data_IF_594556580572
#
_entry.id   IF_594556580572
#
_cell.length_a   1.000
_cell.length_b   1.000
_cell.length_c   1.000
_cell.angle_alpha   90.00
_cell.angle_beta   90.00
_cell.angle_gamma   90.00
#
_symmetry.space_group_name_H-M   'P 1'
#
loop_
_entity.id
_entity.type
_entity.pdbx_description
1 polymer ?
#
# COMPACT_ATOMS: atom_id res chain seq x y z
N UNK A 1 6.81 -1.08 31.50
CA UNK A 1 5.97 -0.18 30.82
C UNK A 1 5.64 1.15 31.82
N UNK A 2 5.31 1.21 32.80
CA UNK A 2 4.82 2.26 33.99
C UNK A 2 5.94 3.69 33.76
N UNK A 3 7.39 3.27 33.92
CA UNK A 3 8.06 4.06 33.85
C UNK A 3 8.20 5.33 32.76
N UNK A 4 8.58 4.40 31.75
CA UNK A 4 8.50 5.28 30.22
C UNK A 4 7.12 6.53 30.05
N UNK A 5 6.01 5.72 30.53
CA UNK A 5 4.70 6.52 30.43
C UNK A 5 4.99 7.76 31.57
N UNK A 6 5.51 7.58 32.59
CA UNK A 6 5.18 8.63 33.63
C UNK A 6 6.70 9.11 33.17
N UNK A 7 7.52 8.85 32.55
CA UNK A 7 8.38 9.85 32.00
C UNK A 7 7.54 11.06 30.61
N UNK A 8 6.78 10.15 30.03
CA UNK A 8 6.10 11.40 28.80
C UNK A 8 5.08 12.39 29.68
N UNK A 9 4.53 11.14 30.74
CA UNK A 9 3.27 12.44 31.79
C UNK A 9 3.70 13.33 32.49
N UNK A 10 5.21 13.43 32.25
CA UNK A 10 5.90 14.86 33.48
C UNK A 10 7.02 14.98 32.28
N UNK A 11 6.60 15.08 30.87
CA UNK A 11 7.28 15.82 29.90
C UNK A 11 8.80 15.63 29.93
N UNK A 12 9.60 14.86 30.59
CA UNK A 12 11.03 14.72 30.95
C UNK A 12 11.14 13.43 29.52
N UNK A 13 10.23 13.16 28.63
CA UNK A 13 10.26 12.18 26.94
C UNK A 13 9.82 13.24 26.35
N UNK A 14 10.19 13.34 25.45
CA UNK A 14 9.47 13.84 24.04
C UNK A 14 9.33 13.04 22.73
N UNK A 15 8.70 13.41 22.17
CA UNK A 15 8.18 12.63 21.06
C UNK A 15 9.31 12.45 19.80
N UNK A 16 10.32 13.29 19.92
CA UNK A 16 11.48 13.28 19.37
C UNK A 16 12.82 12.50 19.67
N UNK A 17 12.74 12.37 21.21
CA UNK A 17 13.54 11.66 21.98
C UNK A 17 13.38 10.79 21.25
N UNK A 18 12.42 9.67 20.78
CA UNK A 18 12.48 8.33 20.86
C UNK A 18 12.69 8.02 19.52
N UNK A 19 13.17 9.06 18.42
CA UNK A 19 14.10 9.46 17.29
C UNK A 19 15.41 9.35 17.49
N UNK A 20 15.64 10.39 18.31
CA UNK A 20 16.79 11.19 19.14
C UNK A 20 17.71 10.00 19.55
N UNK A 21 17.05 9.39 20.07
CA UNK A 21 18.01 8.01 21.09
C UNK A 21 17.91 6.63 20.18
N UNK A 22 17.48 6.31 18.99
CA UNK A 22 16.58 5.40 18.95
C UNK A 22 16.23 4.09 19.61
N UNK A 23 14.85 5.00 20.27
CA UNK A 23 14.36 4.19 21.25
C UNK A 23 13.55 2.93 21.01
N UNK A 24 13.34 2.78 19.73
CA UNK A 24 12.57 1.97 18.69
C UNK A 24 13.32 0.68 18.50
N UNK A 25 14.58 0.83 17.91
CA UNK A 25 15.30 -0.09 18.02
C UNK A 25 15.97 -0.65 19.12
N UNK A 26 16.28 -0.04 20.36
CA UNK A 26 16.83 -0.90 20.84
C UNK A 26 15.23 -1.57 22.15
N UNK A 27 14.13 -0.92 21.92
CA UNK A 27 13.00 -1.71 22.27
C UNK A 27 12.46 -2.25 21.27
N UNK A 28 12.98 -2.69 20.15
CA UNK A 28 12.39 -3.79 19.27
C UNK A 28 13.43 -5.10 18.97
N UNK A 29 15.10 -5.03 19.78
CA UNK A 29 15.80 -6.22 20.03
C UNK A 29 15.94 -6.69 21.45
N UNK A 30 14.89 -6.19 22.59
CA UNK A 30 15.03 -7.25 23.89
C UNK A 30 14.01 -8.06 24.13
N UNK A 31 14.48 -8.98 24.67
CA UNK A 31 13.60 -9.90 25.11
C UNK A 31 12.32 -9.86 25.23
N UNK A 32 12.13 -9.03 26.81
CA UNK A 32 11.19 -9.08 27.39
C UNK A 32 10.35 -7.05 26.91
N UNK A 33 10.32 -6.72 25.58
CA UNK A 33 10.21 -5.19 25.10
C UNK A 33 8.93 -5.17 24.62
N UNK A 34 8.57 -6.02 24.18
CA UNK A 34 6.99 -5.94 23.42
C UNK A 34 6.23 -4.53 23.42
N UNK A 35 5.66 -4.72 24.87
CA UNK A 35 5.24 -3.70 24.97
C UNK A 35 5.72 -2.49 25.08
N UNK A 36 6.63 -2.14 25.53
CA UNK A 36 7.69 -1.03 25.41
C UNK A 36 8.06 -0.38 23.88
N UNK A 37 8.10 -1.33 22.99
CA UNK A 37 8.14 -1.24 21.73
C UNK A 37 6.60 -0.44 21.11
N UNK A 38 5.26 -1.44 21.58
CA UNK A 38 4.46 -1.08 21.10
C UNK A 38 3.61 0.28 21.51
N UNK A 39 4.47 0.56 22.53
CA UNK A 39 3.96 1.77 23.57
C UNK A 39 5.00 2.70 22.67
N UNK A 40 6.08 2.74 22.50
CA UNK A 40 6.42 4.17 21.63
C UNK A 40 6.36 4.11 20.29
N UNK A 41 5.95 2.86 19.71
CA UNK A 41 5.23 2.86 18.19
C UNK A 41 4.23 4.17 17.99
N UNK A 42 3.29 3.44 19.05
CA UNK A 42 1.97 4.37 19.04
C UNK A 42 1.86 5.92 19.82
N UNK A 43 2.96 5.79 20.82
CA UNK A 43 3.89 7.30 20.71
C UNK A 43 4.27 8.46 19.57
N UNK A 44 4.95 7.77 18.90
CA UNK A 44 5.14 8.38 17.47
C UNK A 44 5.49 7.20 16.40
N UNK A 45 4.89 7.22 15.17
CA UNK A 45 4.93 6.32 14.49
C UNK A 45 6.05 6.48 13.40
N UNK A 46 6.14 7.69 13.35
CA UNK A 46 7.08 8.52 12.38
C UNK A 46 8.19 8.12 12.76
N UNK A 47 8.74 7.55 14.14
CA UNK A 47 10.27 7.06 14.57
C UNK A 47 10.56 5.61 13.18
N UNK A 48 9.24 5.04 12.82
CA UNK A 48 9.70 3.40 12.34
C UNK A 48 10.38 4.12 10.82
N UNK A 49 10.14 5.48 10.30
CA UNK A 49 10.68 5.99 9.28
C UNK A 49 12.43 6.60 9.54
N UNK A 50 12.75 7.00 10.25
CA UNK A 50 14.01 7.25 10.68
C UNK A 50 14.80 6.41 11.59
N UNK A 51 14.91 5.52 11.81
CA UNK A 51 15.68 4.43 12.71
C UNK A 51 16.97 4.52 12.49
N UNK A 52 18.04 5.58 13.21
CA UNK A 52 19.41 5.57 12.98
C UNK A 52 19.97 4.30 12.99
N UNK A 53 20.88 3.84 12.22
CA UNK A 53 22.05 2.61 11.96
C UNK A 53 22.91 3.47 13.43
N UNK A 54 22.71 2.20 14.51
CA UNK A 54 23.88 2.23 15.65
C UNK A 54 25.04 1.75 15.24
N UNK A 55 25.63 1.96 14.85
CA UNK A 55 27.14 1.62 14.56
C UNK A 55 28.28 2.48 13.20
N UNK A 56 27.97 3.38 12.84
CA UNK A 56 28.78 4.14 11.86
C UNK A 56 29.48 5.21 13.09
N UNK A 57 30.59 4.69 13.80
CA UNK A 57 31.45 5.44 14.76
C UNK A 57 32.29 6.41 13.14
N UNK A 58 31.91 5.98 12.05
CA UNK A 58 32.24 7.27 10.61
C UNK A 58 31.54 8.71 10.93
N UNK A 59 32.02 9.32 10.99
CA UNK A 59 31.14 11.03 10.92
C UNK A 59 30.79 11.17 9.46
N UNK A 60 30.89 10.07 8.88
CA UNK A 60 30.13 10.80 7.30
C UNK A 60 28.59 10.13 7.16
N UNK A 61 28.26 11.06 7.30
CA UNK A 61 26.32 11.27 7.18
C UNK A 61 25.57 10.06 7.70
N UNK A 62 25.23 10.75 8.76
CA UNK A 62 23.98 10.11 9.47
C UNK A 62 22.92 9.58 8.38
N UNK A 63 22.82 8.82 7.95
CA UNK A 63 21.75 8.39 7.07
C UNK A 63 20.78 7.34 8.04
N UNK A 64 19.72 8.12 8.11
CA UNK A 64 18.53 7.70 8.15
C UNK A 64 17.93 6.61 7.89
N UNK A 65 17.71 5.41 8.31
CA UNK A 65 17.25 4.23 7.41
C UNK A 65 16.20 4.07 8.20
N UNK A 66 15.11 3.05 7.60
CA UNK A 66 13.69 2.26 8.11
C UNK A 66 14.72 1.67 8.95
N UNK A 67 13.73 1.33 10.20
CA UNK A 67 13.99 0.07 11.33
C UNK A 67 13.96 -0.87 10.88
N UNK A 68 13.53 -1.42 9.60
CA UNK A 68 13.35 -2.91 9.23
C UNK A 68 14.83 -2.68 8.26
N UNK A 69 15.69 -1.80 7.88
CA UNK A 69 17.04 -1.74 7.16
C UNK A 69 17.95 -1.70 8.41
N UNK A 70 17.59 -1.06 9.15
CA UNK A 70 18.82 -1.29 10.94
C UNK A 70 18.38 -2.93 11.29
N UNK A 71 17.47 -3.06 11.30
CA UNK A 71 17.09 -4.75 11.94
C UNK A 71 18.35 -5.47 11.08
N UNK A 72 17.75 -5.46 9.33
CA UNK A 72 18.75 -6.46 8.38
C UNK A 72 20.17 -5.82 8.34
N UNK A 73 20.87 -5.25 8.59
CA UNK A 73 21.83 -4.45 9.03
C UNK A 73 22.91 -5.02 9.70
N UNK A 74 22.05 -4.69 11.02
CA UNK A 74 22.71 -5.09 12.14
C UNK A 74 23.48 -6.28 12.44
N UNK A 75 23.00 -7.57 11.76
CA UNK A 75 23.09 -8.89 12.01
C UNK A 75 23.47 -9.79 10.92
N UNK A 76 24.79 -9.21 9.89
CA UNK A 76 25.73 -9.30 9.01
C UNK A 76 25.78 -11.02 8.72
N UNK A 77 25.92 -11.56 9.84
CA UNK A 77 26.65 -13.05 10.14
C UNK A 77 25.88 -13.98 11.30
N UNK A 78 24.80 -14.41 12.32
CA UNK A 78 24.22 -14.91 12.76
C UNK A 78 22.50 -15.02 12.87
N UNK A 79 22.79 -16.75 12.68
CA UNK A 79 20.97 -17.12 12.77
C UNK A 79 20.70 -17.14 13.65
N UNK A 80 20.82 -15.73 14.81
CA UNK A 80 19.99 -15.70 16.11
C UNK A 80 18.35 -15.39 15.88
N UNK A 81 17.60 -16.06 16.76
CA UNK A 81 16.43 -15.98 17.18
C UNK A 81 16.08 -14.49 17.85
N UNK A 82 17.17 -13.63 17.98
CA UNK A 82 16.90 -12.01 18.33
C UNK A 82 16.30 -11.39 17.17
N UNK A 83 16.87 -11.71 15.69
CA UNK A 83 16.43 -11.14 15.02
C UNK A 83 15.53 -11.44 14.37
N UNK A 84 14.76 -12.54 14.58
CA UNK A 84 13.99 -13.09 13.62
C UNK A 84 12.60 -12.39 14.68
N UNK A 85 12.73 -12.47 16.00
CA UNK A 85 11.85 -12.06 17.02
C UNK A 85 11.99 -10.08 16.82
N UNK A 86 12.97 -9.74 16.59
CA UNK A 86 12.81 -8.57 16.39
C UNK A 86 12.35 -7.84 15.62
N UNK A 87 12.59 -8.46 13.98
CA UNK A 87 11.91 -8.73 12.50
C UNK A 87 10.23 -8.85 12.47
N UNK A 88 10.49 -9.69 12.90
CA UNK A 88 8.45 -10.04 13.05
C UNK A 88 7.70 -8.87 14.79
N UNK A 89 8.37 -8.23 15.08
CA UNK A 89 8.15 -7.53 16.33
C UNK A 89 8.01 -6.24 15.58
N UNK A 90 8.63 -5.71 14.37
CA UNK A 90 8.92 -4.44 13.83
C UNK A 90 7.67 -4.91 12.82
N UNK A 91 7.48 -6.02 12.05
CA UNK A 91 6.71 -6.21 11.05
C UNK A 91 5.51 -5.73 11.43
N UNK A 92 4.74 -6.53 13.02
CA UNK A 92 3.64 -6.22 13.70
C UNK A 92 3.19 -4.95 14.05
N UNK A 93 3.84 -4.04 14.73
CA UNK A 93 3.21 -3.28 14.84
C UNK A 93 3.91 -1.53 13.40
N UNK A 94 4.65 -1.89 12.73
CA UNK A 94 5.24 -0.88 11.69
C UNK A 94 4.03 -0.96 10.56
N UNK A 95 3.44 -2.36 10.49
CA UNK A 95 1.76 -2.37 9.41
C UNK A 95 0.82 -1.92 9.89
N UNK A 96 0.80 -1.65 11.21
CA UNK A 96 -0.94 -1.19 11.12
C UNK A 96 -0.53 0.55 11.20
N UNK A 97 1.06 1.30 10.72
CA UNK A 97 0.62 2.54 10.73
C UNK A 97 1.02 2.64 9.11
N UNK A 98 2.29 2.13 8.85
CA UNK A 98 2.93 2.05 7.23
C UNK A 98 3.19 0.84 6.82
N UNK A 99 2.15 0.50 5.92
CA UNK A 99 2.19 -0.84 5.62
C UNK A 99 2.95 -0.82 4.50
N UNK A 100 3.61 0.34 4.01
CA UNK A 100 4.40 0.26 2.81
C UNK A 100 6.05 0.75 3.43
N UNK A 101 5.97 0.17 4.77
CA UNK A 101 7.18 0.49 4.84
C UNK A 101 8.54 -0.60 4.67
N UNK A 102 7.86 -1.82 4.35
CA UNK A 102 9.02 -3.25 4.17
C UNK A 102 9.00 -2.74 2.06
N UNK A 103 8.71 -1.80 1.68
CA UNK A 103 8.82 -1.72 0.45
C UNK A 103 9.84 -0.18 0.39
N UNK A 104 10.29 0.19 1.39
CA UNK A 104 10.96 1.46 1.42
C UNK A 104 12.60 0.98 0.70
N UNK A 105 12.82 2.06 -0.08
CA UNK A 105 14.39 0.99 -0.73
C UNK A 105 15.50 2.28 -0.41
N UNK A 106 16.77 1.32 0.07
CA UNK A 106 17.94 1.75 0.19
C UNK A 106 18.90 0.88 -0.83
N UNK A 107 19.85 1.61 -0.90
CA UNK A 107 21.17 1.40 -1.40
C UNK A 107 20.43 0.53 -3.34
N UNK A 108 19.28 0.42 -3.51
CA UNK A 108 18.65 0.00 -4.60
C UNK A 108 17.95 -1.50 -4.08
N UNK A 109 17.89 -1.28 -2.78
CA UNK A 109 17.01 -2.70 -2.40
C UNK A 109 16.24 -2.36 -1.63
N UNK A 110 14.94 -3.46 -1.68
CA UNK A 110 14.03 -2.83 -1.00
C UNK A 110 14.05 -3.81 0.53
N UNK A 111 13.29 -3.46 1.50
CA UNK A 111 13.33 -4.30 3.14
C UNK A 111 13.65 -5.27 2.60
N UNK A 112 12.38 -5.47 2.24
CA UNK A 112 11.60 -6.86 2.07
C UNK A 112 12.46 -7.88 1.10
N UNK A 113 13.14 -7.07 0.12
CA UNK A 113 14.03 -7.91 -0.67
C UNK A 113 15.15 -7.91 0.08
N UNK A 114 15.92 -7.34 0.91
CA UNK A 114 16.90 -7.64 1.64
C UNK A 114 16.62 -8.52 2.87
N UNK A 115 15.39 -8.77 3.39
CA UNK A 115 14.50 -9.75 4.15
C UNK A 115 14.92 -11.16 3.25
N UNK A 116 14.28 -11.15 1.96
CA UNK A 116 14.36 -12.67 1.33
C UNK A 116 15.86 -12.54 0.81
N UNK A 117 16.55 -12.03 0.96
CA UNK A 117 18.30 -12.39 0.92
C UNK A 117 18.93 -13.03 1.87
N UNK A 118 18.12 -12.52 3.66
CA UNK A 118 18.75 -12.78 4.56
C UNK A 118 18.03 -13.91 4.96
N UNK A 119 16.70 -14.13 4.87
CA UNK A 119 16.32 -15.25 5.58
C UNK A 119 15.88 -16.55 4.82
N UNK A 120 15.95 -17.77 5.23
CA UNK A 120 15.28 -18.87 4.35
C UNK A 120 14.16 -18.38 3.82
N UNK A 121 13.28 -19.27 2.69
CA UNK A 121 12.07 -18.87 2.34
C UNK A 121 11.03 -19.44 3.81
N UNK A 122 11.10 -20.44 3.96
CA UNK A 122 10.26 -21.03 4.83
C UNK A 122 10.04 -19.98 6.32
N UNK A 123 10.96 -19.78 6.76
CA UNK A 123 11.30 -18.72 7.86
C UNK A 123 10.35 -17.44 7.58
N UNK A 124 10.75 -16.54 6.35
CA UNK A 124 10.37 -15.73 6.67
C UNK A 124 8.91 -15.63 6.19
N UNK A 125 8.76 -16.73 5.49
CA UNK A 125 6.71 -17.03 5.24
C UNK A 125 6.50 -17.34 6.96
N UNK A 126 7.56 -18.22 7.45
CA UNK A 126 5.93 -18.40 9.13
C UNK A 126 6.21 -16.85 9.25
N UNK A 127 7.62 -15.92 9.35
CA UNK A 127 7.56 -14.37 9.99
C UNK A 127 6.10 -14.15 9.86
N UNK A 128 6.19 -13.60 8.76
CA UNK A 128 5.28 -13.36 8.01
C UNK A 128 3.70 -13.61 8.42
N UNK A 129 3.09 -14.83 8.67
CA UNK A 129 2.06 -15.63 8.27
C UNK A 129 1.82 -15.34 10.02
N UNK A 130 2.71 -15.05 11.20
CA UNK A 130 3.01 -14.59 12.52
C UNK A 130 1.69 -12.93 12.27
N UNK A 131 2.31 -12.64 11.76
CA UNK A 131 1.91 -11.22 11.13
C UNK A 131 0.59 -11.06 10.60
N UNK A 132 0.27 -11.52 9.27
CA UNK A 132 -0.84 -11.28 8.59
C UNK A 132 -1.25 -12.55 8.82
N UNK A 133 -2.62 -11.65 9.14
CA UNK A 133 -4.07 -12.92 9.48
C UNK A 133 -4.99 -12.62 9.27
N UNK A 134 -5.84 -13.39 8.10
CA UNK A 134 -7.08 -12.98 7.43
C UNK A 134 -7.98 -11.84 7.99
N UNK A 135 -8.45 -11.94 9.35
CA UNK A 135 -8.51 -11.12 10.04
C UNK A 135 -8.32 -9.90 10.55
N UNK A 136 -7.16 -9.54 10.15
CA UNK A 136 -6.56 -8.24 10.38
C UNK A 136 -6.67 -7.37 9.08
N UNK A 137 -7.27 -7.73 7.65
CA UNK A 137 -7.38 -7.30 6.77
C UNK A 137 -6.70 -6.40 6.05
N UNK A 138 -5.23 -6.73 6.47
CA UNK A 138 -4.36 -5.78 5.73
C UNK A 138 -3.91 -6.15 4.34
N UNK A 139 -4.30 -5.11 3.46
CA UNK A 139 -4.19 -5.63 1.80
C UNK A 139 -2.31 -5.35 1.32
N UNK A 140 -1.55 -6.21 1.74
CA UNK A 140 -0.89 -5.95 1.78
C UNK A 140 0.15 -6.52 0.07
N UNK A 141 -0.75 -7.31 -0.25
CA UNK A 141 -0.90 -8.19 -1.93
C UNK A 141 -0.61 -6.82 -2.75
N UNK A 142 -1.69 -5.49 -2.22
CA UNK A 142 -1.71 -4.19 -3.06
C UNK A 142 -0.62 -3.59 -2.93
N UNK A 143 0.48 -3.45 -1.55
CA UNK A 143 1.46 -2.87 -1.64
C UNK A 143 2.69 -3.93 -2.45
N UNK A 144 2.92 -4.87 -2.36
CA UNK A 144 3.17 -6.15 -3.09
C UNK A 144 3.20 -5.37 -4.94
N UNK A 145 1.98 -5.08 -5.44
CA UNK A 145 1.32 -5.30 -6.74
C UNK A 145 2.25 -3.39 -7.27
N UNK A 146 2.19 -2.97 -6.09
CA UNK A 146 2.95 -1.58 -6.15
C UNK A 146 4.22 -1.50 -6.57
N UNK A 147 5.06 -1.96 -5.22
CA UNK A 147 6.45 -1.70 -5.17
C UNK A 147 7.10 -2.55 -6.04
N UNK A 148 6.52 -4.30 -5.88
CA UNK A 148 7.40 -5.53 -6.46
C UNK A 148 6.51 -6.19 -6.71
N UNK A 149 6.27 -6.25 -8.36
CA UNK A 149 5.25 -6.57 -9.04
C UNK A 149 5.27 -7.94 -9.59
N UNK A 150 6.84 -8.48 -9.65
CA UNK A 150 7.34 -9.51 -9.86
C UNK A 150 6.91 -10.51 -8.83
N UNK A 151 6.91 -10.20 -7.60
CA UNK A 151 6.74 -11.18 -6.34
C UNK A 151 5.41 -11.35 -6.71
N UNK A 152 4.18 -10.85 -7.01
CA UNK A 152 3.00 -10.96 -6.62
C UNK A 152 2.54 -12.54 -6.44
N UNK A 153 2.90 -12.94 -7.70
CA UNK A 153 2.17 -14.79 -7.83
C UNK A 153 3.17 -15.35 -6.91
N UNK A 154 4.60 -15.08 -5.85
CA UNK A 154 4.75 -16.06 -4.71
C UNK A 154 4.09 -15.52 -3.45
N UNK A 155 3.83 -14.12 -3.21
CA UNK A 155 3.26 -13.78 -2.68
C UNK A 155 1.57 -14.34 -2.19
N UNK A 156 0.89 -14.40 -3.52
CA UNK A 156 -0.65 -15.00 -3.76
C UNK A 156 -0.19 -16.76 -3.63
N UNK A 157 0.71 -17.28 -4.27
CA UNK A 157 1.15 -18.49 -3.28
C UNK A 157 0.68 -18.64 -1.59
N UNK A 158 2.11 -18.02 -1.19
CA UNK A 158 2.01 -18.15 0.63
C UNK A 158 0.78 -17.61 1.20
N UNK A 159 0.48 -16.47 0.67
CA UNK A 159 -1.06 -15.56 1.14
C UNK A 159 -2.48 -15.87 -0.09
N UNK A 160 -3.09 -16.94 0.00
CA UNK A 160 -4.17 -16.96 -1.25
C UNK A 160 -5.06 -15.90 -0.83
N UNK A 161 -5.76 -16.03 0.92
CA UNK A 161 -6.79 -15.50 0.92
C UNK A 161 -6.66 -13.50 1.07
N UNK A 162 -5.46 -13.05 0.72
CA UNK A 162 -5.26 -11.67 0.47
C UNK A 162 -5.80 -11.19 -0.77
N UNK A 163 -6.13 -12.39 -1.92
CA UNK A 163 -6.28 -11.68 -3.09
C UNK A 163 -8.24 -11.61 -3.40
N UNK A 164 -8.37 -11.59 -1.39
CA UNK A 164 -10.13 -11.00 -1.37
C UNK A 164 -10.33 -9.91 -0.94
N UNK A 165 -9.01 -9.29 -0.16
CA UNK A 165 -9.11 -8.32 0.14
C UNK A 165 -9.29 -6.65 -0.70
N UNK A 166 -9.51 -5.53 0.05
CA UNK A 166 -9.79 -4.48 -0.54
C UNK A 166 -8.27 -3.30 -0.34
N UNK A 167 -7.98 -2.31 -0.67
CA UNK A 167 -7.01 -1.62 -0.35
C UNK A 167 -8.17 -0.39 0.49
N UNK A 168 -7.08 0.48 0.88
CA UNK A 168 -7.98 1.93 1.21
C UNK A 168 -8.93 2.00 0.85
N UNK A 169 -9.23 2.32 -0.83
CA UNK A 169 -9.62 2.82 -1.71
C UNK A 169 -10.68 1.64 -2.18
N UNK A 170 -10.80 1.09 -1.64
CA UNK A 170 -12.07 -0.39 -1.87
C UNK A 170 -11.41 -0.86 -3.42
N UNK A 171 -10.43 -0.80 -3.68
CA UNK A 171 -9.62 -1.35 -5.17
C UNK A 171 -9.41 -2.75 -4.44
N UNK A 172 -9.80 -3.98 -5.40
CA UNK A 172 -9.49 -5.14 -5.96
C UNK A 172 -8.23 -5.60 -6.09
N UNK A 173 -7.37 -6.32 -6.12
CA UNK A 173 -6.22 -6.98 -6.86
C UNK A 173 -6.06 -6.55 -8.10
N UNK A 174 -7.16 -7.32 -8.33
CA UNK A 174 -7.00 -6.81 -10.54
C UNK A 174 -6.80 -5.37 -10.26
N UNK A 175 -8.28 -4.60 -9.81
CA UNK A 175 -8.18 -3.47 -10.81
C UNK A 175 -7.12 -2.75 -9.97
N UNK A 176 -6.03 -2.76 -8.88
CA UNK A 176 -4.85 -2.53 -8.54
C UNK A 176 -3.67 -2.63 -9.27
N UNK A 177 -3.64 -4.19 -10.21
CA UNK A 177 -3.17 -4.43 -11.18
C UNK A 177 -2.97 -3.68 -11.91
N UNK A 178 -4.49 -3.37 -12.86
CA UNK A 178 -4.42 -2.61 -13.46
C UNK A 178 -4.49 -0.92 -13.67
N UNK A 179 -4.71 -0.48 -12.17
CA UNK A 179 -4.35 0.91 -12.57
C UNK A 179 -2.60 1.24 -12.71
N UNK A 180 -2.10 -0.10 -12.00
CA UNK A 180 -0.59 -0.20 -12.27
C UNK A 180 0.51 -0.40 -13.45
N UNK A 181 0.44 0.14 -14.36
CA UNK A 181 1.37 0.16 -15.48
C UNK A 181 2.62 -1.14 -15.35
N UNK A 182 2.97 -0.95 -13.67
CA UNK A 182 4.64 -1.36 -13.83
C UNK A 182 3.71 -3.21 -13.56
N UNK A 183 3.30 -3.17 -12.82
CA UNK A 183 2.52 -4.63 -12.31
C UNK A 183 1.59 -4.95 -13.76
N UNK A 184 0.91 -3.99 -14.36
CA UNK A 184 0.27 -4.84 -16.03
C UNK A 184 0.89 -5.58 -16.99
N UNK A 185 2.39 -5.06 -16.55
CA UNK A 185 3.28 -5.46 -18.18
C UNK A 185 4.08 -6.89 -17.41
N UNK A 186 4.45 -6.93 -16.18
CA UNK A 186 4.60 -8.05 -15.71
C UNK A 186 3.46 -9.20 -15.41
N UNK A 187 2.23 -9.00 -14.96
CA UNK A 187 1.11 -9.74 -15.28
C UNK A 187 0.11 -9.69 -16.53
N UNK A 188 0.55 -10.55 -17.47
CA UNK A 188 -0.28 -9.57 -18.90
C UNK A 188 -1.67 -10.66 -18.68
N UNK A 189 -1.79 -11.61 -18.30
CA UNK A 189 -2.51 -12.55 -17.82
C UNK A 189 -3.81 -12.08 -17.67
N UNK A 190 -3.54 -10.88 -16.66
CA UNK A 190 -4.43 -10.35 -15.98
C UNK A 190 -5.64 -9.91 -16.74
N UNK A 191 -5.08 -8.99 -17.65
CA UNK A 191 -5.47 -8.27 -18.86
C UNK A 191 -6.44 -8.95 -19.64
N UNK A 192 -5.91 -10.06 -20.25
CA UNK A 192 -6.50 -11.07 -21.37
C UNK A 192 -7.26 -12.19 -20.57
N UNK A 193 -7.43 -12.00 -19.49
CA UNK A 193 -8.54 -13.00 -18.79
C UNK A 193 -9.59 -12.04 -17.99
N UNK A 194 -9.63 -10.89 -18.29
CA UNK A 194 -10.79 -9.88 -17.92
C UNK A 194 -12.11 -10.11 -18.87
N UNK A 195 -12.65 -10.42 -17.67
CA UNK A 195 -14.42 -10.30 -17.83
C UNK A 195 -15.12 -8.98 -18.34
N UNK A 196 -16.18 -9.44 -19.19
CA UNK A 196 -17.21 -7.86 -19.36
C UNK A 196 -16.77 -7.01 -18.10
N UNK A 197 -17.57 -7.90 -17.14
CA UNK A 197 -18.35 -7.56 -16.17
C UNK A 197 -17.19 -6.85 -15.47
N UNK A 198 -16.11 -7.39 -15.28
CA UNK A 198 -14.66 -6.67 -14.83
C UNK A 198 -14.15 -5.48 -15.43
N UNK A 199 -14.45 -5.42 -16.89
CA UNK A 199 -14.19 -4.24 -17.46
C UNK A 199 -15.32 -3.17 -17.67
N UNK A 200 -16.77 -3.17 -16.97
CA UNK A 200 -17.15 -2.10 -16.90
C UNK A 200 -17.18 -1.82 -15.51
N UNK A 201 -16.43 -2.21 -14.35
CA UNK A 201 -16.51 -2.17 -12.99
C UNK A 201 -15.62 -0.59 -12.88
N UNK A 202 -16.05 0.64 -12.46
CA UNK A 202 -14.99 1.51 -12.61
C UNK A 202 -14.63 1.13 -10.96
N UNK A 203 -13.43 2.13 -10.91
CA UNK A 203 -12.70 2.03 -9.88
C UNK A 203 -12.99 2.79 -8.96
N UNK A 204 -13.47 2.01 -7.60
CA UNK A 204 -14.04 3.10 -6.74
C UNK A 204 -13.16 4.53 -6.29
N UNK A 205 -11.78 4.80 -6.76
CA UNK A 205 -11.32 5.54 -5.92
C UNK A 205 -10.99 6.86 -7.29
N UNK A 206 -11.19 5.95 -8.71
CA UNK A 206 -11.23 7.19 -9.35
C UNK A 206 -11.99 7.39 -10.57
N UNK A 207 -13.54 6.88 -10.27
CA UNK A 207 -14.45 6.45 -10.99
C UNK A 207 -14.34 5.77 -12.58
N UNK A 208 -13.02 5.51 -13.22
CA UNK A 208 -12.41 5.39 -14.16
C UNK A 208 -12.98 3.87 -14.87
N UNK A 209 -13.36 3.45 -15.79
CA UNK A 209 -13.44 2.04 -16.06
C UNK A 209 -11.61 1.56 -16.10
N UNK A 210 -11.66 0.84 -16.30
CA UNK A 210 -9.78 -0.33 -16.60
C UNK A 210 -9.14 0.27 -17.39
N UNK A 211 -9.87 -0.08 -18.70
CA UNK A 211 -9.07 0.65 -19.84
C UNK A 211 -8.64 2.00 -19.45
N UNK A 212 -9.44 2.79 -19.14
CA UNK A 212 -9.80 4.57 -19.30
C UNK A 212 -8.49 4.83 -17.68
N UNK A 213 -8.78 3.81 -16.68
CA UNK A 213 -7.30 4.13 -16.17
C UNK A 213 -6.04 3.88 -16.43
N UNK A 214 -5.87 2.78 -17.14
CA UNK A 214 -4.84 2.25 -18.05
C UNK A 214 -4.07 3.80 -18.54
N UNK A 215 -4.99 4.31 -19.19
CA UNK A 215 -4.79 5.05 -20.17
C UNK A 215 -4.73 6.66 -19.34
N UNK A 216 -5.24 7.10 -18.27
CA UNK A 216 -4.96 8.24 -17.21
C UNK A 216 -3.86 7.75 -16.46
N UNK A 217 -3.48 7.28 -15.73
CA UNK A 217 -2.27 6.74 -15.03
C UNK A 217 -1.06 7.32 -15.23
N UNK A 218 -0.59 7.78 -14.09
CA UNK A 218 0.90 8.22 -14.55
C UNK A 218 1.63 7.43 -15.37
N UNK A 219 1.72 6.18 -15.37
CA UNK A 219 2.51 4.91 -16.07
C UNK A 219 1.37 4.85 -17.58
N UNK A 220 0.86 6.11 -17.94
CA UNK A 220 -0.72 5.82 -19.08
C UNK A 220 0.32 4.56 -20.35
N UNK A 221 -0.68 3.83 -20.32
CA UNK A 221 -0.41 2.67 -21.74
C UNK A 221 -1.43 2.79 -22.66
N UNK A 222 -1.28 3.70 -23.81
CA UNK A 222 -2.71 3.95 -24.27
C UNK A 222 -2.94 2.45 -25.40
N UNK A 223 -2.32 2.72 -25.92
CA UNK A 223 -1.93 0.57 -26.86
C UNK A 223 -2.60 -0.29 -26.22
N UNK A 224 -2.32 -0.71 -24.91
CA UNK A 224 -2.53 -1.47 -24.20
C UNK A 224 -4.12 -1.25 -23.85
N UNK A 225 -4.42 -0.17 -23.34
CA UNK A 225 -6.00 0.53 -23.53
C UNK A 225 -6.79 0.03 -24.60
N UNK A 226 -5.95 0.88 -25.79
CA UNK A 226 -6.33 0.13 -27.11
C UNK A 226 -6.92 -1.05 -27.18
N UNK A 227 -5.83 -2.16 -26.96
CA UNK A 227 -5.88 -3.81 -27.37
C UNK A 227 -7.23 -3.96 -26.34
N UNK A 228 -7.30 -3.85 -25.11
CA UNK A 228 -8.28 -4.27 -24.29
C UNK A 228 -9.67 -3.93 -24.95
N UNK A 229 -9.89 -2.83 -25.39
CA UNK A 229 -11.15 -2.49 -25.63
C UNK A 229 -11.70 -3.11 -27.36
N UNK A 230 -10.41 -3.18 -28.38
CA UNK A 230 -10.55 -4.10 -29.17
C UNK A 230 -10.88 -5.76 -29.00
N UNK A 231 -10.25 -6.19 -27.74
CA UNK A 231 -10.98 -7.32 -27.53
C UNK A 231 -12.10 -7.95 -26.93
N UNK A 232 -12.97 -6.73 -26.16
CA UNK A 232 -14.03 -6.40 -25.94
C UNK A 232 -15.17 -5.54 -26.61
N UNK A 233 -15.25 -5.47 -27.75
CA UNK A 233 -16.07 -4.31 -28.02
C UNK A 233 -17.43 -4.11 -28.26
N UNK A 234 -18.11 -5.55 -27.07
CA UNK A 234 -19.19 -4.89 -26.29
C UNK A 234 -19.02 -3.89 -25.45
N UNK A 235 -17.87 -3.59 -24.47
CA UNK A 235 -17.97 -2.71 -24.13
C UNK A 235 -18.15 -0.90 -24.36
N UNK A 236 -17.98 -1.08 -25.24
CA UNK A 236 -17.65 0.19 -26.48
C UNK A 236 -19.64 0.41 -26.65
N UNK A 237 -20.13 -0.50 -26.76
CA UNK A 237 -21.65 0.02 -27.41
C UNK A 237 -22.14 0.28 -26.03
N UNK A 238 -21.85 -0.30 -24.77
CA UNK A 238 -22.07 -0.04 -23.25
C UNK A 238 -22.03 1.57 -22.43
N UNK A 239 -20.58 2.10 -23.56
CA UNK A 239 -20.27 3.29 -23.21
C UNK A 239 -20.65 4.21 -24.16
N UNK A 240 -21.06 4.23 -25.24
CA UNK A 240 -21.72 4.64 -26.21
C UNK A 240 -23.34 5.06 -25.95
N UNK A 241 -23.95 4.01 -25.56
CA UNK A 241 -25.19 4.29 -24.66
C UNK A 241 -25.52 5.00 -23.26
N UNK A 242 -24.31 4.73 -22.87
CA UNK A 242 -23.93 5.87 -21.55
C UNK A 242 -23.84 7.35 -22.23
N UNK A 243 -22.92 7.49 -22.56
CA UNK A 243 -22.90 8.86 -23.25
C UNK A 243 -24.04 9.20 -24.20
N UNK A 244 -24.79 8.43 -24.81
CA UNK A 244 -25.77 8.77 -25.22
C UNK A 244 -27.36 9.14 -24.18
N UNK A 245 -27.38 8.73 -23.34
CA UNK A 245 -28.38 8.71 -22.25
C UNK A 245 -27.76 10.05 -21.67
N UNK A 246 -26.83 10.25 -21.64
CA UNK A 246 -26.26 11.26 -20.74
C UNK A 246 -26.28 12.90 -21.73
N UNK A 247 -26.16 12.70 -22.99
CA UNK A 247 -26.18 13.75 -23.61
C UNK A 247 -27.98 14.32 -23.63
N UNK A 248 -28.82 13.06 -23.76
CA UNK A 248 -30.46 13.20 -23.46
C UNK A 248 -30.87 13.94 -22.60
N UNK A 249 -29.92 13.94 -21.31
CA UNK A 249 -30.66 13.98 -20.48
C UNK A 249 -30.34 15.74 -19.87
N UNK A 250 -28.94 16.09 -20.43
CA UNK A 250 -28.71 17.54 -20.53
C UNK A 250 -29.51 18.17 -21.02
N UNK A 251 -29.75 17.86 -22.44
CA UNK A 251 -30.84 18.58 -23.12
C UNK A 251 -32.16 18.68 -22.61
N UNK A 252 -32.52 17.60 -22.16
CA UNK A 252 -33.89 18.05 -21.45
C UNK A 252 -33.82 18.85 -20.32
N UNK A 253 -32.58 18.88 -19.41
CA UNK A 253 -32.71 18.99 -18.12
C UNK A 253 -33.06 21.48 -18.86
N UNK A 254 -31.95 21.62 -19.81
CA UNK A 254 -32.10 22.68 -20.45
C UNK A 254 -33.02 22.91 -21.04
N UNK A 255 -33.94 22.26 -21.68
CA UNK A 255 -35.35 22.58 -22.05
C UNK A 255 -36.41 23.10 -20.42
N UNK A 256 -36.18 22.00 -19.56
CA UNK A 256 -36.95 22.57 -18.36
C UNK A 256 -36.48 23.50 -17.66
N UNK A 257 -35.37 24.05 -17.60
CA UNK A 257 -35.15 24.75 -17.05
C UNK A 257 -35.06 26.43 -18.08
N UNK A 258 -35.51 26.51 -19.43
CA UNK A 258 -35.95 27.80 -20.43
C UNK A 258 -37.05 27.68 -19.79
N UNK A 259 -38.19 26.66 -19.64
CA UNK A 259 -39.48 26.62 -19.23
C UNK A 259 -39.85 27.52 -18.19
N UNK A 260 -39.03 27.01 -17.36
CA UNK A 260 -39.29 27.56 -16.22
C UNK A 260 -39.12 28.96 -15.60
N UNK A 261 -38.16 29.65 -16.84
CA UNK A 261 -38.08 31.12 -17.06
C UNK A 261 -38.81 32.00 -17.40
N UNK A 262 -39.40 30.87 -18.36
CA UNK A 262 -40.50 31.72 -19.38
C UNK A 262 -42.10 31.81 -18.44
N UNK A 263 -42.09 30.86 -17.69
CA UNK A 263 -43.48 30.51 -16.58
C UNK A 263 -43.63 31.55 -15.61
N UNK A 264 -42.34 31.96 -15.50
CA UNK A 264 -41.65 33.10 -14.07
C UNK A 264 -41.92 34.61 -14.48
N UNK A 265 -41.58 34.76 -16.08
CA UNK A 265 -41.85 36.04 -16.25
C UNK A 265 -43.37 36.45 -16.45
N UNK A 266 -44.36 35.68 -16.60
CA UNK A 266 -45.85 35.88 -16.79
C UNK A 266 -46.78 36.32 -15.47
N UNK A 267 -46.05 36.16 -14.16
CA UNK A 267 -46.92 36.78 -12.79
C UNK A 267 -46.34 37.83 -12.63
N UNK A 268 -45.89 38.74 -13.06
CA UNK A 268 -45.33 39.95 -12.58
C UNK A 268 -45.77 41.35 -13.33
N UNK A 269 -46.87 40.82 -13.94
CA UNK A 269 -47.62 42.05 -14.89
C UNK A 269 -49.03 42.54 -14.45
#
# INVERSE_FOLDING_TARGET
MTLLKALFEKGLLKKQDISNYNLLYYSCCGESSESTFQYLVDLNPEALLSASSLGSRSRSRSYRMSLFHALIDSDSKSSDLSVNESFKRCLKYSFKHYPDLLFETRLGSTALTRAQDQFEEAELISMLRSVFKEEAGIPFLHEVIVHQPTDYNKFLAWFPWMNRLRDKDGRTVTQKILTSAKALRVHPMVWVNLSTDQLEEKDPATTLRPFAAIAAGKDSDLNLSYQILRQHPSVIDVIQEERDKMYREIVMNKRKGKKRKHDGQIVEG
#
